data_IF_140275782836
#
_entry.id   IF_140275782836
#
_cell.length_a   1.000
_cell.length_b   1.000
_cell.length_c   1.000
_cell.angle_alpha   90.00
_cell.angle_beta   90.00
_cell.angle_gamma   90.00
#
_symmetry.space_group_name_H-M   'P 1'
#
loop_
_entity.id
_entity.type
_entity.pdbx_description
1 polymer ?
#
# COMPACT_ATOMS: atom_id res chain seq x y z
N UNK A 1 5.49 9.46 4.16
CA UNK A 1 6.55 9.04 3.25
C UNK A 1 6.56 8.30 2.04
N UNK A 2 7.43 8.31 1.37
CA UNK A 2 7.74 7.20 0.39
C UNK A 2 9.42 7.23 0.28
N UNK A 3 9.61 5.82 0.28
CA UNK A 3 11.16 5.49 0.28
C UNK A 3 11.21 4.52 -0.76
N UNK A 4 12.22 4.55 -1.77
CA UNK A 4 12.82 3.67 -2.13
C UNK A 4 12.68 2.28 -2.14
N UNK A 5 11.57 1.14 -3.15
CA UNK A 5 12.36 -0.18 -2.51
C UNK A 5 11.79 -0.74 -4.27
N UNK A 6 12.31 -1.88 -4.10
CA UNK A 6 11.63 -3.28 -5.25
C UNK A 6 10.53 -3.23 -5.35
N UNK A 7 10.02 -2.51 -6.07
CA UNK A 7 8.23 -2.80 -6.19
C UNK A 7 7.93 -4.36 -7.22
N UNK A 8 8.02 -4.94 -6.41
CA UNK A 8 6.60 -5.63 -7.05
C UNK A 8 5.40 -4.96 -6.79
N UNK A 9 4.38 -4.92 -7.47
CA UNK A 9 3.24 -4.39 -7.13
C UNK A 9 2.97 -4.89 -5.69
N UNK A 10 2.04 -3.87 -4.81
CA UNK A 10 1.62 -3.84 -3.45
C UNK A 10 1.00 -5.58 -3.62
N UNK A 11 1.35 -6.39 -2.91
CA UNK A 11 0.10 -7.99 -2.94
C UNK A 11 -0.65 -7.47 -1.76
N UNK A 12 -2.07 -8.57 -2.05
CA UNK A 12 -2.99 -8.52 -2.01
C UNK A 12 -2.51 -9.17 -0.45
N UNK A 13 -2.66 -8.80 1.50
CA UNK A 13 -2.02 -9.08 2.39
C UNK A 13 -3.42 -10.94 2.47
N UNK A 14 -2.76 -11.11 3.46
CA UNK A 14 -3.29 -12.74 3.63
C UNK A 14 -4.24 -12.54 4.50
N UNK A 15 -5.57 -11.99 4.13
CA UNK A 15 -6.56 -12.46 5.58
C UNK A 15 -7.76 -12.86 4.83
N UNK A 16 -8.84 -13.32 5.93
CA UNK A 16 -9.63 -14.05 5.42
C UNK A 16 -10.82 -12.76 5.22
N UNK A 17 -11.36 -13.20 3.88
CA UNK A 17 -12.42 -13.16 3.12
C UNK A 17 -13.76 -13.72 2.74
N UNK A 18 -13.52 -14.94 3.62
CA UNK A 18 -14.51 -15.95 3.73
C UNK A 18 -15.99 -15.06 3.46
N UNK A 19 -16.51 -14.43 4.71
CA UNK A 19 -17.50 -13.40 5.19
C UNK A 19 -17.86 -12.37 3.94
N UNK A 20 -17.34 -12.00 3.23
CA UNK A 20 -17.17 -11.07 2.24
C UNK A 20 -18.22 -11.58 1.15
N UNK A 21 -19.01 -11.34 0.09
CA UNK A 21 -20.00 -10.91 -0.74
C UNK A 21 -19.32 -10.64 -1.71
N UNK A 22 -19.46 -11.58 -3.07
CA UNK A 22 -19.47 -11.12 -4.35
C UNK A 22 -19.79 -10.00 -4.74
N UNK A 23 -20.10 -8.42 -5.32
CA UNK A 23 -20.98 -7.41 -5.81
C UNK A 23 -20.55 -7.60 -6.96
N UNK A 24 -21.66 -8.42 -7.77
CA UNK A 24 -21.50 -8.77 -9.18
C UNK A 24 -21.40 -7.40 -9.98
N UNK A 25 -21.51 -6.38 -10.09
CA UNK A 25 -21.70 -5.25 -10.81
C UNK A 25 -20.20 -4.82 -10.56
N UNK A 26 -19.72 -4.62 -9.25
CA UNK A 26 -17.97 -4.62 -9.22
C UNK A 26 -18.19 -3.18 -8.07
N UNK A 27 -17.06 -3.44 -7.50
CA UNK A 27 -16.64 -2.40 -6.23
C UNK A 27 -16.81 -1.31 -6.44
N UNK A 28 -16.56 -0.26 -7.70
CA UNK A 28 -16.81 0.92 -8.37
C UNK A 28 -18.44 1.17 -8.74
N UNK A 29 -19.14 0.27 -8.32
CA UNK A 29 -20.73 0.48 -8.43
C UNK A 29 -21.09 1.06 -6.75
N UNK A 30 -20.45 0.74 -5.56
CA UNK A 30 -20.94 0.71 -3.95
C UNK A 30 -20.49 2.15 -4.04
N UNK A 31 -21.50 2.80 -3.44
CA UNK A 31 -21.64 3.89 -2.92
C UNK A 31 -21.70 4.53 -1.65
N UNK A 32 -21.58 3.60 -0.67
CA UNK A 32 -21.50 3.31 1.22
C UNK A 32 -20.69 2.17 1.40
N UNK A 33 -20.07 2.75 2.67
CA UNK A 33 -19.18 1.73 3.37
C UNK A 33 -19.16 0.69 3.95
N UNK A 34 -20.31 0.68 4.63
CA UNK A 34 -21.00 -0.82 5.33
C UNK A 34 -21.02 -2.01 3.50
N UNK A 35 -22.04 -1.53 2.28
CA UNK A 35 -21.63 -2.37 1.24
C UNK A 35 -20.13 -2.57 1.07
N UNK A 36 -19.36 -1.79 0.57
CA UNK A 36 -18.13 -2.12 0.40
C UNK A 36 -17.08 -2.49 1.15
N UNK A 37 -17.32 -2.36 2.52
CA UNK A 37 -16.73 -3.24 3.45
C UNK A 37 -17.29 -4.64 3.71
N UNK A 38 -18.09 -5.13 2.71
CA UNK A 38 -18.52 -6.48 3.17
C UNK A 38 -18.36 -7.33 2.18
N UNK A 39 -17.70 -6.36 0.77
CA UNK A 39 -18.01 -6.50 -0.62
C UNK A 39 -16.62 -7.38 -1.02
N UNK A 40 -16.54 -8.18 -1.86
CA UNK A 40 -15.63 -8.44 -3.08
C UNK A 40 -15.64 -8.32 -4.24
N UNK A 41 -14.86 -7.75 -5.21
CA UNK A 41 -15.45 -7.54 -6.85
C UNK A 41 -15.95 -8.70 -7.38
N UNK A 42 -17.36 -9.13 -7.86
CA UNK A 42 -17.94 -10.14 -8.38
C UNK A 42 -18.17 -9.62 -10.10
N UNK A 43 -17.05 -8.93 -10.66
CA UNK A 43 -17.31 -8.46 -12.06
C UNK A 43 -16.72 -9.83 -12.73
N UNK A 44 -16.92 -10.33 -13.31
CA UNK A 44 -16.43 -11.31 -15.07
C UNK A 44 -14.81 -11.17 -15.55
N UNK A 45 -14.72 -9.66 -15.30
CA UNK A 45 -13.66 -9.37 -16.37
C UNK A 45 -12.41 -10.16 -14.89
N UNK A 46 -11.45 -10.71 -15.26
CA UNK A 46 -10.38 -11.04 -14.32
C UNK A 46 -9.11 -10.05 -14.26
N UNK A 47 -9.08 -9.05 -15.23
CA UNK A 47 -8.35 -8.16 -14.77
C UNK A 47 -8.89 -6.34 -15.71
N UNK A 48 -8.16 -5.76 -15.18
CA UNK A 48 -9.31 -4.41 -16.14
C UNK A 48 -7.34 -3.37 -15.96
N UNK A 49 -6.65 -2.79 -16.92
CA UNK A 49 -5.55 -1.93 -17.29
C UNK A 49 -4.28 -3.07 -16.89
N UNK A 50 -4.66 -4.32 -17.10
CA UNK A 50 -3.56 -5.39 -16.52
C UNK A 50 -4.00 -5.49 -15.02
N UNK A 51 -4.47 -4.88 -14.53
CA UNK A 51 -4.43 -5.04 -12.84
C UNK A 51 -5.94 -6.06 -12.58
N UNK A 52 -5.51 -6.78 -11.45
CA UNK A 52 -6.35 -7.77 -11.14
C UNK A 52 -7.92 -6.83 -10.48
N UNK A 53 -8.83 -7.49 -10.40
CA UNK A 53 -10.00 -6.52 -10.51
C UNK A 53 -11.18 -7.81 -9.37
N UNK A 54 -11.39 -9.00 -10.58
CA UNK A 54 -12.14 -10.33 -9.93
C UNK A 54 -11.57 -10.60 -9.07
N UNK A 55 -12.59 -10.95 -7.79
CA UNK A 55 -12.25 -11.33 -6.18
C UNK A 55 -11.29 -11.00 -5.68
N UNK A 56 -10.94 -9.49 -5.80
CA UNK A 56 -10.59 -8.84 -4.56
C UNK A 56 -11.51 -8.25 -4.18
N UNK A 57 -10.91 -8.02 -2.97
CA UNK A 57 -11.51 -7.21 -1.44
C UNK A 57 -11.73 -5.93 -2.32
N UNK A 58 -12.82 -5.21 -1.68
CA UNK A 58 -13.25 -3.95 -2.31
C UNK A 58 -12.76 -2.93 -1.13
N UNK A 59 -11.87 -1.19 -1.55
CA UNK A 59 -11.19 -0.85 -0.39
C UNK A 59 -12.16 0.66 -0.37
N UNK A 60 -12.79 1.06 0.87
CA UNK A 60 -13.72 2.23 1.12
C UNK A 60 -12.77 3.19 1.12
N UNK A 61 -13.04 4.53 0.04
CA UNK A 61 -11.90 5.30 0.11
C UNK A 61 -12.33 6.22 0.99
N UNK A 62 -13.07 5.82 2.34
CA UNK A 62 -13.48 7.47 3.45
C UNK A 62 -14.57 8.03 2.51
N UNK A 63 -15.31 7.97 1.22
CA UNK A 63 -16.77 8.39 1.06
C UNK A 63 -16.07 9.72 0.16
N UNK A 64 -14.48 9.49 -0.05
CA UNK A 64 -14.42 10.57 -1.11
C UNK A 64 -14.10 10.16 -2.37
N UNK A 65 -13.43 10.96 -3.34
CA UNK A 65 -12.92 10.03 -4.60
C UNK A 65 -11.45 9.05 -4.32
N UNK A 66 -11.73 7.72 -5.37
CA UNK A 66 -10.71 6.60 -5.20
C UNK A 66 -9.48 7.60 -5.43
N UNK A 67 -9.83 7.72 -6.64
CA UNK A 67 -8.74 8.38 -7.19
C UNK A 67 -9.17 9.54 -8.61
N UNK A 68 -8.22 10.14 -9.42
CA UNK A 68 -8.42 11.09 -9.93
C UNK A 68 -8.85 11.18 -11.77
N UNK A 69 -9.20 10.07 -11.82
CA UNK A 69 -10.04 9.62 -13.25
C UNK A 69 -11.58 9.05 -13.10
N UNK A 70 -12.31 8.96 -11.27
CA UNK A 70 -13.41 8.80 -11.65
C UNK A 70 -13.99 9.72 -10.20
N UNK A 71 -15.29 9.25 -10.20
CA UNK A 71 -16.47 9.45 -9.15
C UNK A 71 -16.59 8.64 -7.88
N UNK A 72 -16.20 7.29 -7.95
CA UNK A 72 -16.72 6.23 -7.43
C UNK A 72 -15.41 6.42 -5.91
N UNK A 73 -16.11 5.68 -5.18
CA UNK A 73 -15.66 5.89 -3.24
C UNK A 73 -15.50 4.70 -3.02
N UNK A 74 -15.54 3.43 -3.68
CA UNK A 74 -14.87 2.23 -3.86
C UNK A 74 -14.53 1.41 -4.18
N UNK A 75 -13.32 0.81 -5.00
CA UNK A 75 -12.56 0.45 -5.77
C UNK A 75 -12.15 -1.40 -5.79
N UNK A 76 -11.53 -2.38 -6.33
CA UNK A 76 -10.91 -3.45 -6.35
C UNK A 76 -9.41 -2.90 -5.78
N UNK A 77 -8.99 -3.73 -4.59
CA UNK A 77 -7.88 -3.29 -4.30
C UNK A 77 -6.71 -3.64 -4.88
N UNK A 78 -6.69 -4.50 -5.74
CA UNK A 78 -5.42 -4.34 -6.83
C UNK A 78 -5.24 -3.20 -8.18
N UNK A 79 -6.55 -2.78 -7.99
CA UNK A 79 -6.77 -1.42 -8.74
C UNK A 79 -6.18 -0.45 -8.68
N UNK A 80 -6.83 -0.05 -7.34
CA UNK A 80 -6.43 1.25 -6.55
C UNK A 80 -4.86 1.22 -5.98
N UNK A 81 -4.50 0.21 -4.84
CA UNK A 81 -3.04 -0.16 -5.00
C UNK A 81 -2.12 0.08 -6.00
N UNK A 82 -2.24 -0.56 -7.36
CA UNK A 82 -1.12 -0.40 -8.23
C UNK A 82 -1.56 0.35 -9.46
N UNK A 83 -3.22 0.66 -9.84
CA UNK A 83 -3.19 1.54 -10.70
C UNK A 83 -2.67 2.62 -11.21
N UNK A 84 -2.14 3.25 -9.98
CA UNK A 84 -1.48 4.68 -10.08
C UNK A 84 -0.59 5.11 -11.21
N UNK A 85 -0.07 5.69 -12.13
CA UNK A 85 0.66 5.76 -13.45
C UNK A 85 -0.08 4.38 -14.23
N UNK A 86 -1.00 3.68 -14.26
CA UNK A 86 -1.89 2.91 -14.94
C UNK A 86 -3.15 3.07 -15.79
N UNK A 87 -3.85 3.29 -14.78
CA UNK A 87 -5.53 3.45 -14.97
C UNK A 87 -5.75 4.99 -14.38
N UNK A 88 -4.94 5.73 -13.30
CA UNK A 88 -5.07 6.76 -12.97
C UNK A 88 -3.56 7.45 -12.80
N UNK A 89 -4.01 8.78 -12.53
CA UNK A 89 -2.35 9.21 -12.20
C UNK A 89 -2.45 9.97 -10.90
N UNK A 90 -3.47 9.77 -9.85
CA UNK A 90 -3.11 9.88 -8.54
C UNK A 90 -4.18 9.43 -7.37
N UNK A 91 -3.98 8.66 -6.73
CA UNK A 91 -4.92 7.62 -5.75
C UNK A 91 -4.79 8.69 -4.44
N UNK A 92 -5.85 8.80 -4.30
CA UNK A 92 -6.07 10.20 -3.57
C UNK A 92 -6.78 9.74 -1.81
N UNK A 93 -6.94 8.46 -1.90
CA UNK A 93 -7.22 8.01 -0.28
C UNK A 93 -5.96 7.42 0.07
N UNK A 94 -5.14 7.86 -0.06
CA UNK A 94 -3.79 6.68 0.40
C UNK A 94 -3.79 6.84 1.91
N UNK A 95 -4.64 7.60 2.98
CA UNK A 95 -4.48 7.49 3.92
C UNK A 95 -5.60 7.63 4.34
N UNK A 96 -6.60 7.41 3.89
CA UNK A 96 -7.99 7.33 4.61
C UNK A 96 -8.79 6.18 4.28
N UNK A 97 -8.42 5.63 3.20
CA UNK A 97 -8.83 4.00 2.70
C UNK A 97 -8.53 2.83 4.00
N UNK A 98 -10.28 2.04 3.25
CA UNK A 98 -10.38 1.20 4.25
C UNK A 98 -10.43 -0.32 3.95
N UNK A 99 -10.08 -1.76 3.97
CA UNK A 99 -10.24 -2.87 3.29
C UNK A 99 -11.39 -3.28 4.06
N UNK A 100 -11.90 -4.05 2.71
CA UNK A 100 -12.95 -4.92 3.25
C UNK A 100 -12.50 -6.27 3.69
N UNK A 101 -12.65 -7.12 4.90
CA UNK A 101 -11.94 -8.12 5.45
C UNK A 101 -12.78 -9.03 6.57
N UNK A 102 -12.59 -9.81 6.88
CA UNK A 102 -13.41 -11.10 7.77
C UNK A 102 -12.78 -10.43 9.18
N UNK A 103 -13.42 -9.88 10.58
CA UNK A 103 -13.24 -10.56 11.72
C UNK A 103 -14.16 -10.93 12.59
N UNK A 104 -13.47 -11.86 13.16
CA UNK A 104 -14.65 -12.98 13.90
C UNK A 104 -15.58 -13.59 13.21
N UNK A 105 -15.49 -13.74 11.69
CA UNK A 105 -16.46 -14.39 10.40
C UNK A 105 -16.88 -13.26 10.52
N UNK A 106 -16.63 -12.17 10.40
CA UNK A 106 -17.77 -10.68 10.33
C UNK A 106 -17.39 -10.01 9.40
N UNK A 107 -17.92 -9.55 8.20
CA UNK A 107 -17.58 -8.22 7.47
C UNK A 107 -16.60 -6.87 8.55
N UNK A 108 -16.05 -6.74 8.26
CA UNK A 108 -14.75 -5.44 8.97
C UNK A 108 -13.83 -4.64 8.27
N UNK A 109 -13.84 -3.25 8.87
CA UNK A 109 -12.85 -2.48 7.86
C UNK A 109 -11.77 -2.91 8.31
N UNK A 110 -10.70 -3.54 7.33
CA UNK A 110 -9.25 -3.75 8.02
C UNK A 110 -8.36 -2.96 7.91
N UNK A 111 -7.46 -2.19 7.99
CA UNK A 111 -5.92 -1.75 7.66
C UNK A 111 -4.85 -2.73 7.58
N UNK A 112 -4.62 -2.23 6.38
CA UNK A 112 -3.19 -2.86 6.57
C UNK A 112 -2.11 -2.85 7.48
N UNK A 113 -2.13 -3.90 8.39
CA UNK A 113 -1.01 -4.02 9.35
C UNK A 113 0.27 -3.57 8.87
N UNK A 114 0.53 -2.00 9.00
CA UNK A 114 2.00 -1.85 7.96
C UNK A 114 1.94 -0.34 7.75
N UNK A 115 0.70 0.46 7.89
CA UNK A 115 0.98 1.69 7.95
C UNK A 115 -0.03 2.59 8.42
N UNK A 116 0.17 2.01 9.60
CA UNK A 116 -0.95 2.69 11.34
C UNK A 116 -0.18 2.37 12.58
N UNK A 117 0.93 2.60 12.70
CA UNK A 117 1.43 2.27 14.33
C UNK A 117 1.41 4.01 14.86
N UNK A 118 0.69 4.84 14.13
CA UNK A 118 0.67 5.98 14.44
C UNK A 118 -0.28 6.91 14.01
N UNK A 119 -1.41 6.95 14.90
CA UNK A 119 -2.32 7.97 14.85
C UNK A 119 -1.45 8.71 16.06
N UNK A 120 -1.67 10.37 15.33
CA UNK A 120 -1.21 11.00 16.32
C UNK A 120 -2.49 11.56 17.26
N UNK A 121 -1.43 11.11 18.57
CA UNK A 121 -2.26 11.50 20.40
C UNK A 121 -2.27 10.17 21.37
N UNK A 122 -1.89 8.84 20.79
CA UNK A 122 -2.04 7.78 21.39
C UNK A 122 -0.55 7.33 22.00
N UNK A 123 0.21 7.35 23.37
CA UNK A 123 1.27 7.44 23.40
C UNK A 123 0.63 6.08 24.96
N UNK A 124 1.18 4.66 24.77
CA UNK A 124 1.51 3.77 25.63
C UNK A 124 2.40 3.67 26.41
N UNK A 125 2.33 3.34 27.96
CA UNK A 125 3.26 3.87 29.00
C UNK A 125 4.19 3.40 28.80
N UNK A 126 5.37 4.23 28.68
CA UNK A 126 7.15 3.82 28.56
C UNK A 126 7.56 2.96 29.26
N UNK A 127 7.84 1.80 29.08
CA UNK A 127 9.08 1.14 29.65
C UNK A 127 10.43 1.12 29.47
N UNK A 128 11.55 1.16 29.29
CA UNK A 128 12.83 1.43 29.86
C UNK A 128 13.67 1.68 28.38
N UNK A 129 13.63 2.15 27.51
CA UNK A 129 13.31 2.07 25.82
C UNK A 129 15.13 1.85 25.41
N UNK A 130 15.42 1.00 24.46
CA UNK A 130 16.41 0.47 23.48
C UNK A 130 16.73 1.54 23.43
N UNK A 131 18.19 1.50 22.41
CA UNK A 131 18.86 2.90 22.35
C UNK A 131 18.41 2.95 20.49
N UNK A 132 17.50 2.49 20.45
CA UNK A 132 17.12 2.89 18.67
C UNK A 132 15.67 3.12 19.22
N UNK A 133 15.30 4.44 18.84
CA UNK A 133 13.79 5.17 18.69
C UNK A 133 13.30 3.89 18.23
N UNK A 134 11.47 3.59 18.82
CA UNK A 134 10.71 2.66 17.88
C UNK A 134 9.99 2.94 16.97
N UNK A 135 9.95 4.10 16.38
CA UNK A 135 9.93 4.50 15.18
C UNK A 135 10.40 4.84 14.18
N UNK A 136 11.79 4.36 13.94
CA UNK A 136 13.10 3.84 13.16
C UNK A 136 12.42 2.92 12.73
N UNK A 137 12.12 2.17 11.44
CA UNK A 137 11.64 1.02 10.95
C UNK A 137 13.05 0.59 10.97
N UNK A 138 13.49 -0.98 10.97
CA UNK A 138 14.49 -1.80 10.83
C UNK A 138 14.97 -1.55 9.17
N UNK A 139 16.45 -1.61 9.27
CA UNK A 139 16.92 -1.33 8.11
C UNK A 139 16.17 -2.51 6.72
N UNK A 140 16.45 -2.55 5.86
CA UNK A 140 15.77 -3.73 4.82
C UNK A 140 16.81 -4.51 4.72
N UNK A 141 17.16 -5.68 4.23
CA UNK A 141 17.87 -6.46 4.14
C UNK A 141 18.71 -6.38 2.74
N UNK A 142 19.91 -6.27 2.76
CA UNK A 142 20.31 -6.42 1.52
C UNK A 142 20.03 -6.86 0.41
N UNK A 143 19.61 -7.96 0.38
CA UNK A 143 18.63 -8.65 -1.05
C UNK A 143 17.60 -8.10 -1.37
N UNK A 144 16.96 -7.54 -0.62
CA UNK A 144 15.76 -6.64 -0.77
C UNK A 144 15.68 -5.34 -1.55
N UNK A 145 17.07 -4.84 -0.93
CA UNK A 145 17.22 -3.74 -2.31
C UNK A 145 18.61 -3.51 -3.35
N UNK A 146 18.65 -4.95 -3.68
CA UNK A 146 19.02 -5.74 -4.92
C UNK A 146 18.37 -4.62 -6.47
N UNK A 147 17.55 -4.34 -6.53
CA UNK A 147 16.78 -3.88 -7.78
C UNK A 147 16.66 -2.16 -7.85
N UNK A 148 17.48 -1.97 -6.49
CA UNK A 148 17.78 -0.25 -6.63
C UNK A 148 18.88 -0.27 -7.23
N UNK A 149 19.25 1.28 -7.70
CA UNK A 149 20.21 1.43 -8.26
C UNK A 149 21.27 2.62 -7.32
N UNK A 150 22.15 1.59 -6.88
CA UNK A 150 23.42 2.42 -6.11
C UNK A 150 24.35 3.33 -6.38
N UNK A 151 23.44 4.84 -6.23
CA UNK A 151 23.84 5.83 -6.19
C UNK A 151 25.61 6.07 -5.60
N UNK A 152 26.61 6.07 -5.47
CA UNK A 152 28.00 6.81 -5.07
C UNK A 152 28.23 7.96 -4.68
N UNK A 153 27.06 9.14 -5.44
CA UNK A 153 27.27 10.35 -4.74
C UNK A 153 26.42 10.26 -3.44
N UNK A 154 25.76 9.23 -3.47
CA UNK A 154 24.64 9.00 -1.80
C UNK A 154 23.47 9.92 -2.94
N UNK A 155 22.26 9.40 -2.46
CA UNK A 155 20.54 9.86 -2.21
C UNK A 155 20.39 10.76 -2.66
N UNK A 156 21.59 12.11 -1.76
CA UNK A 156 21.66 13.41 -1.86
C UNK A 156 21.54 14.05 -3.10
N UNK A 157 22.41 13.53 -3.66
CA UNK A 157 23.23 13.79 -5.43
C UNK A 157 21.74 13.87 -6.23
N UNK A 158 21.05 13.23 -5.86
CA UNK A 158 19.21 12.48 -6.93
C UNK A 158 18.27 13.71 -6.23
N UNK A 159 18.07 14.53 -7.52
CA UNK A 159 17.44 15.20 -7.36
C UNK A 159 15.44 15.01 -7.91
N UNK A 160 15.95 14.43 -8.86
CA UNK A 160 14.29 13.40 -9.33
C UNK A 160 13.81 12.29 -8.58
N UNK A 161 12.30 12.78 -8.42
CA UNK A 161 11.50 12.04 -7.61
C UNK A 161 11.70 10.25 -8.28
N UNK A 162 11.49 10.02 -9.81
CA UNK A 162 11.37 8.97 -9.68
C UNK A 162 12.93 8.28 -9.67
N UNK A 163 13.49 8.88 -10.08
CA UNK A 163 15.11 8.65 -9.69
C UNK A 163 15.30 8.04 -8.09
N UNK A 164 15.06 8.83 -7.19
CA UNK A 164 14.97 8.34 -5.91
C UNK A 164 14.84 7.20 -5.31
N UNK A 165 13.41 6.87 -5.89
CA UNK A 165 12.35 6.14 -5.55
C UNK A 165 12.99 4.44 -5.97
N UNK A 166 13.76 5.19 -7.11
CA UNK A 166 14.62 3.55 -7.81
C UNK A 166 15.75 3.43 -7.44
N UNK A 167 16.28 4.48 -7.01
CA UNK A 167 17.71 4.51 -5.84
C UNK A 167 17.94 4.33 -4.38
N UNK A 168 19.10 3.27 -4.45
CA UNK A 168 19.80 3.69 -3.17
C UNK A 168 21.52 4.28 -2.46
N UNK A 169 21.42 4.44 -1.17
CA UNK A 169 22.92 5.07 -1.12
C UNK A 169 23.65 4.33 -1.29
N UNK A 170 24.64 4.68 -2.32
CA UNK A 170 26.12 3.69 -2.24
C UNK A 170 27.24 4.70 -1.69
N UNK A 171 27.16 5.43 -0.99
CA UNK A 171 28.15 6.57 -0.84
C UNK A 171 29.07 5.90 0.47
N UNK A 172 28.57 4.61 1.02
CA UNK A 172 29.37 3.46 1.78
C UNK A 172 30.24 2.19 0.99
N UNK A 173 30.46 2.37 0.65
CA UNK A 173 30.64 1.13 -1.11
C UNK A 173 32.05 1.07 -1.14
N UNK A 174 32.98 1.99 -0.41
CA UNK A 174 34.22 2.48 -1.05
C UNK A 174 34.86 2.23 0.54
N UNK A 175 34.58 1.12 1.30
CA UNK A 175 35.71 0.92 1.92
C UNK A 175 35.75 -0.69 2.41
N UNK A 176 36.65 -1.37 1.98
CA UNK A 176 37.21 -2.66 2.44
C UNK A 176 37.54 -3.61 1.34
N UNK A 177 38.58 -3.12 0.33
CA UNK A 177 39.74 -4.26 -0.10
C UNK A 177 40.63 -3.18 -0.42
N UNK A 178 41.70 -3.33 0.69
CA UNK A 178 42.93 -4.66 0.90
C UNK A 178 43.78 -3.92 0.30
N UNK A 179 44.66 -3.45 0.85
CA UNK A 179 46.30 -3.40 0.88
C UNK A 179 46.64 -2.14 1.41
#
# INVERSE_FOLDING_TARGET
>A
FTVAGCQAGVALPEHDRSCLSAENSGCHKLTDAASCLSSTDGRQDAKVYGLQVSGQPCVWCGGGLCHSSSGTMCEPFDFVMNGEGKAFDLFHAKLTYNLAGCKDGRPAAMQFDGYTSTILGYAPPLGPAPLVPHWVPERPKEDSLKCLTAHKGGCAAIHEMGACLSSRDGSGVMSRQGL
#
